data_IF_135050038509
#
_entry.id   IF_135050038509
#
_cell.length_a   1.000
_cell.length_b   1.000
_cell.length_c   1.000
_cell.angle_alpha   90.00
_cell.angle_beta   90.00
_cell.angle_gamma   90.00
#
_symmetry.space_group_name_H-M   'P 1'
#
loop_
_entity.id
_entity.type
_entity.pdbx_description
1 polymer ?
#
# COMPACT_ATOMS: atom_id res chain seq x y z
N UNK A 1 8.33 3.85 -35.41
CA UNK A 1 6.92 3.28 -34.26
C UNK A 1 7.62 2.45 -32.87
N UNK A 2 7.97 3.38 -32.15
CA UNK A 2 8.34 2.93 -30.93
C UNK A 2 7.70 3.55 -29.53
N UNK A 3 6.55 3.89 -29.78
CA UNK A 3 6.11 4.13 -28.76
C UNK A 3 5.61 3.36 -27.56
N UNK A 4 4.76 2.15 -27.92
CA UNK A 4 4.20 0.81 -26.95
C UNK A 4 5.40 0.30 -26.00
N UNK A 5 6.37 -0.05 -26.42
CA UNK A 5 7.35 -0.20 -25.39
C UNK A 5 7.90 0.29 -24.55
N UNK A 6 7.92 1.50 -24.85
CA UNK A 6 9.30 2.60 -23.62
C UNK A 6 8.09 2.83 -22.60
N UNK A 7 6.98 3.31 -23.05
CA UNK A 7 5.74 2.97 -22.02
C UNK A 7 5.13 1.70 -21.05
N UNK A 8 5.74 1.09 -21.55
CA UNK A 8 5.30 -0.26 -20.64
C UNK A 8 6.73 -0.66 -19.42
N UNK A 9 7.70 -0.58 -20.21
CA UNK A 9 8.86 -0.46 -19.29
C UNK A 9 8.46 0.16 -18.29
N UNK A 10 8.42 1.93 -18.61
CA UNK A 10 8.14 2.89 -17.34
C UNK A 10 7.14 2.50 -16.31
N UNK A 11 6.25 2.17 -16.84
CA UNK A 11 4.53 2.09 -16.51
C UNK A 11 4.85 0.46 -15.14
N UNK A 12 5.73 -0.35 -15.45
CA UNK A 12 6.39 -1.61 -14.76
C UNK A 12 7.44 -0.74 -13.49
N UNK A 13 8.38 -0.04 -14.00
CA UNK A 13 9.08 0.52 -13.04
C UNK A 13 7.97 1.13 -12.63
N UNK A 14 7.50 2.64 -12.55
CA UNK A 14 6.68 2.93 -11.45
C UNK A 14 5.57 2.54 -10.98
N UNK A 15 5.01 0.95 -11.70
CA UNK A 15 4.28 0.74 -10.50
C UNK A 15 5.00 -0.45 -9.33
N UNK A 16 6.40 -0.52 -9.46
CA UNK A 16 7.10 -1.32 -8.66
C UNK A 16 8.02 -0.46 -7.25
N UNK A 17 7.97 0.61 -7.88
CA UNK A 17 8.04 1.77 -7.14
C UNK A 17 6.89 2.65 -6.05
N UNK A 18 6.20 2.04 -6.43
CA UNK A 18 4.44 2.67 -5.65
C UNK A 18 4.13 1.37 -4.92
N UNK A 19 4.73 0.17 -5.17
CA UNK A 19 4.39 -1.15 -4.30
C UNK A 19 5.33 -1.30 -3.52
N UNK A 20 6.42 -0.71 -3.52
CA UNK A 20 7.68 -0.59 -2.45
C UNK A 20 7.83 0.79 -1.67
N UNK A 21 6.30 1.42 -2.02
CA UNK A 21 5.67 2.54 -0.79
C UNK A 21 5.06 2.40 -0.46
N UNK A 22 3.97 1.44 -0.74
CA UNK A 22 2.92 0.65 -0.22
C UNK A 22 3.41 -0.37 1.37
N UNK A 23 4.32 -0.61 0.83
CA UNK A 23 4.99 -1.85 2.26
C UNK A 23 5.47 -1.65 2.67
N UNK A 24 6.15 -0.13 2.50
CA UNK A 24 7.02 0.78 3.46
C UNK A 24 6.05 1.52 4.45
N UNK A 25 4.90 1.66 4.08
CA UNK A 25 3.66 2.68 4.55
C UNK A 25 3.14 1.71 5.51
N UNK A 26 3.02 0.39 4.83
CA UNK A 26 2.52 -0.79 6.32
C UNK A 26 3.30 -1.33 7.13
N UNK A 27 4.58 -1.13 7.02
CA UNK A 27 5.55 -1.43 7.91
C UNK A 27 5.40 -0.26 9.31
N UNK A 28 5.37 1.29 8.27
CA UNK A 28 5.53 2.22 9.14
C UNK A 28 4.04 2.26 10.33
N UNK A 29 3.45 2.37 9.78
CA UNK A 29 1.56 1.64 10.76
C UNK A 29 1.87 0.61 11.85
N UNK A 30 2.56 -0.62 11.17
CA UNK A 30 2.35 -1.41 12.40
C UNK A 30 3.22 -1.22 13.11
N UNK A 31 4.54 -0.30 12.76
CA UNK A 31 5.75 0.11 13.93
C UNK A 31 4.79 1.62 15.10
N UNK A 32 4.02 2.22 14.47
CA UNK A 32 3.63 3.07 15.30
C UNK A 32 2.07 2.40 16.08
N UNK A 33 1.97 1.26 15.39
CA UNK A 33 1.05 0.57 16.76
C UNK A 33 1.91 0.60 17.49
N UNK A 34 3.00 -0.72 17.62
CA UNK A 34 3.44 -1.06 18.45
C UNK A 34 4.22 -0.31 19.34
N UNK A 35 4.37 0.80 18.92
CA UNK A 35 5.09 2.14 19.78
C UNK A 35 3.48 2.75 21.02
N UNK A 36 2.80 3.06 20.36
CA UNK A 36 1.29 3.04 20.90
C UNK A 36 1.01 2.35 22.20
N UNK A 37 1.55 0.88 21.77
CA UNK A 37 0.74 -0.14 22.89
C UNK A 37 2.38 0.07 23.82
N UNK A 38 3.15 0.23 23.53
CA UNK A 38 4.32 0.09 24.72
C UNK A 38 4.15 1.52 25.26
N UNK A 39 3.84 2.70 24.65
CA UNK A 39 3.48 3.87 25.69
C UNK A 39 2.26 3.30 26.55
N UNK A 40 1.21 2.85 25.73
CA UNK A 40 0.11 2.61 26.62
C UNK A 40 0.74 1.94 28.35
N UNK A 41 1.22 1.19 27.82
CA UNK A 41 1.66 0.35 29.38
C UNK A 41 1.99 1.03 30.43
N UNK A 42 2.52 2.54 29.93
CA UNK A 42 3.76 3.43 30.93
C UNK A 42 3.26 4.43 31.76
N UNK A 43 1.28 4.61 31.10
CA UNK A 43 0.76 5.74 31.64
C UNK A 43 -0.36 4.78 32.28
N UNK A 44 -0.46 5.84 33.80
CA UNK A 44 -1.10 5.42 35.14
C UNK A 44 -2.12 6.79 35.09
N UNK A 45 -3.36 6.33 35.72
CA UNK A 45 -4.14 7.46 36.23
C UNK A 45 -5.02 7.64 35.09
N UNK A 46 -5.77 9.24 35.39
CA UNK A 46 -6.25 9.97 33.87
C UNK A 46 -5.86 10.31 32.85
N UNK A 47 -4.14 10.58 32.99
CA UNK A 47 -3.63 10.40 31.79
C UNK A 47 -4.21 9.02 30.94
N UNK A 48 -4.19 7.86 31.43
CA UNK A 48 -4.27 6.59 30.83
C UNK A 48 -5.71 6.53 29.99
N UNK A 49 -6.42 6.95 30.45
CA UNK A 49 -8.02 7.28 29.49
C UNK A 49 -7.66 7.99 28.67
N UNK A 50 -6.96 9.11 28.28
CA UNK A 50 -7.15 9.77 27.48
C UNK A 50 -6.60 9.11 26.28
N UNK A 51 -5.15 8.46 26.90
CA UNK A 51 -4.48 8.01 25.91
C UNK A 51 -5.20 6.09 25.39
N UNK A 52 -5.99 5.97 25.79
CA UNK A 52 -6.69 4.82 25.46
C UNK A 52 -7.35 5.25 24.75
N UNK A 53 -8.06 6.62 24.45
CA UNK A 53 -9.13 7.23 23.58
C UNK A 53 -8.62 7.60 22.06
N UNK A 54 -6.76 8.02 21.96
CA UNK A 54 -5.79 8.49 21.20
C UNK A 54 -6.04 6.92 20.85
N UNK A 55 -5.57 5.85 20.95
CA UNK A 55 -5.48 4.38 20.33
C UNK A 55 -6.28 4.09 19.57
N UNK A 56 -7.50 4.18 20.26
CA UNK A 56 -8.76 3.73 20.00
C UNK A 56 -9.22 4.78 18.30
N UNK A 57 -8.87 6.12 18.28
CA UNK A 57 -9.11 6.88 17.52
C UNK A 57 -7.78 6.55 16.30
N UNK A 58 -6.59 6.21 16.66
CA UNK A 58 -5.30 5.58 15.83
C UNK A 58 -5.84 4.26 15.11
N UNK A 59 -6.23 3.39 15.93
CA UNK A 59 -6.57 2.31 15.54
C UNK A 59 -8.03 2.02 14.04
N UNK A 60 -8.85 3.27 14.08
CA UNK A 60 -9.91 3.85 13.28
C UNK A 60 -8.75 3.80 12.24
N UNK A 61 -7.85 5.15 12.21
CA UNK A 61 -7.29 5.41 10.93
C UNK A 61 -6.13 4.49 10.37
N UNK A 62 -5.44 3.34 10.92
CA UNK A 62 -4.62 2.42 10.63
C UNK A 62 -5.83 1.20 9.34
N UNK A 63 -6.97 1.22 10.00
CA UNK A 63 -7.88 0.56 9.56
C UNK A 63 -8.00 1.42 7.92
N UNK A 64 -8.38 2.56 8.24
CA UNK A 64 -8.54 3.44 6.87
C UNK A 64 -7.10 3.24 5.68
N UNK A 65 -5.84 3.17 6.13
CA UNK A 65 -4.75 3.12 5.69
C UNK A 65 -3.91 1.84 4.69
N UNK A 66 -4.89 1.08 6.00
CA UNK A 66 -4.94 -0.24 5.25
C UNK A 66 -6.07 -0.55 3.74
N UNK A 67 -7.10 -0.28 4.02
CA UNK A 67 -7.67 -0.22 2.91
C UNK A 67 -7.71 0.22 2.00
N UNK A 68 -6.53 1.61 2.23
CA UNK A 68 -6.46 2.63 1.13
C UNK A 68 -4.87 1.15 0.09
N UNK A 69 -4.11 0.82 1.07
CA UNK A 69 -2.78 0.47 0.78
C UNK A 69 -3.07 -1.09 -0.38
N UNK A 70 -4.55 -1.39 0.28
CA UNK A 70 -4.92 -2.70 -0.22
C UNK A 70 -5.64 -2.61 -1.78
N UNK A 71 -6.78 -1.58 -1.84
CA UNK A 71 -6.85 -0.84 -3.09
C UNK A 71 -5.95 -0.94 -4.11
N UNK A 72 -4.55 0.01 -3.35
CA UNK A 72 -3.69 0.18 -4.41
C UNK A 72 -3.53 -0.82 -5.05
N UNK A 73 -2.90 -1.78 -4.27
CA UNK A 73 -2.51 -3.31 -4.73
C UNK A 73 -3.33 -3.45 -5.29
N UNK A 74 -4.58 -3.78 -5.69
CA UNK A 74 -5.21 -4.64 -6.13
C UNK A 74 -5.27 -3.75 -7.60
N UNK A 75 -5.29 -1.80 -7.48
CA UNK A 75 -5.75 -1.45 -8.77
C UNK A 75 -3.77 -1.97 -9.72
N UNK A 76 -2.83 -1.82 -9.28
CA UNK A 76 -1.62 -1.87 -9.69
C UNK A 76 -1.45 -3.56 -10.51
N UNK A 77 -2.28 -4.29 -9.73
CA UNK A 77 -2.30 -5.75 -10.18
C UNK A 77 -2.90 -6.14 -11.20
N UNK A 78 -4.09 -5.52 -11.14
CA UNK A 78 -5.37 -5.44 -12.42
C UNK A 78 -4.43 -4.93 -13.49
N UNK A 79 -3.79 -3.56 -13.36
CA UNK A 79 -3.31 -2.58 -14.41
C UNK A 79 -1.88 -3.72 -14.92
N UNK A 80 -1.48 -4.72 -14.37
CA UNK A 80 -0.09 -5.55 -14.92
C UNK A 80 -0.60 -6.29 -15.55
N UNK A 81 -1.88 -7.44 -14.77
CA UNK A 81 -2.73 -8.03 -15.51
C UNK A 81 -3.04 -7.98 -17.14
N UNK A 82 -4.09 -6.67 -17.11
CA UNK A 82 -4.16 -6.08 -18.39
C UNK A 82 -3.20 -5.82 -19.53
N UNK A 83 -1.99 -5.49 -18.73
CA UNK A 83 -0.86 -5.44 -19.76
C UNK A 83 -0.10 -6.74 -20.52
N UNK A 84 -0.10 -7.94 -19.46
CA UNK A 84 0.11 -8.96 -19.61
C UNK A 84 -0.46 -9.71 -20.67
N UNK A 85 -2.05 -9.63 -21.09
CA UNK A 85 -2.60 -9.80 -21.88
C UNK A 85 -2.72 -9.25 -23.50
N UNK A 86 -2.35 -7.85 -23.16
CA UNK A 86 -2.27 -6.78 -24.74
C UNK A 86 -0.79 -7.58 -25.18
N UNK A 87 -0.15 -7.71 -24.50
CA UNK A 87 1.22 -8.09 -24.90
C UNK A 87 0.95 -9.69 -25.89
N UNK A 88 0.29 -10.39 -25.09
CA UNK A 88 0.06 -11.74 -25.57
C UNK A 88 -0.44 -11.79 -26.83
N UNK A 89 -1.53 -11.02 -26.77
CA UNK A 89 -2.22 -10.75 -27.82
C UNK A 89 -1.53 -10.11 -29.09
N UNK A 90 -0.60 -9.09 -28.81
CA UNK A 90 -0.22 -8.74 -29.64
C UNK A 90 1.18 -9.81 -30.45
N UNK A 91 1.33 -10.57 -29.54
CA UNK A 91 2.36 -11.90 -29.96
C UNK A 91 1.60 -12.32 -30.86
N UNK A 92 0.29 -12.95 -30.67
CA UNK A 92 -0.31 -13.64 -31.45
C UNK A 92 -0.88 -13.22 -32.46
N UNK A 93 -1.12 -11.63 -33.01
CA UNK A 93 -1.04 -11.04 -33.96
C UNK A 93 -0.16 -11.42 -35.02
N UNK A 94 1.43 -11.45 -34.60
CA UNK A 94 1.98 -11.07 -35.82
C UNK A 94 3.01 -12.38 -35.38
N UNK A 95 2.53 -13.49 -35.32
CA UNK A 95 2.72 -15.06 -35.62
C UNK A 95 1.66 -15.87 -36.61
#
# INVERSE_FOLDING_TARGET
MSIISVDTELLQLKSANVKATVDRISSDVQAMKRGLDELQSTWRGSAANNFQALVTEWTLTQGKVEASLASINMALASAASTYAQAEQGNTQRFS
#
